data_IF_258661741087
#
_entry.id   IF_258661741087
#
_cell.length_a   1.000
_cell.length_b   1.000
_cell.length_c   1.000
_cell.angle_alpha   90.00
_cell.angle_beta   90.00
_cell.angle_gamma   90.00
#
_symmetry.space_group_name_H-M   'P 1'
#
loop_
_entity.id
_entity.type
_entity.pdbx_description
1 polymer ?
#
# COMPACT_ATOMS: atom_id res chain seq x y z
N UNK A 1 11.81 11.63 5.40
CA UNK A 1 11.72 11.52 7.29
C UNK A 1 10.68 10.45 6.43
N UNK A 2 10.44 9.45 6.28
CA UNK A 2 9.97 8.29 7.05
C UNK A 2 9.42 7.66 8.09
N UNK A 3 7.91 6.90 8.29
CA UNK A 3 7.56 6.10 9.18
C UNK A 3 6.83 4.82 8.66
N UNK A 4 7.71 3.70 9.23
CA UNK A 4 7.44 1.98 9.16
C UNK A 4 6.47 1.96 10.50
N UNK A 5 5.29 1.45 9.94
CA UNK A 5 4.34 0.79 10.85
C UNK A 5 4.22 -0.57 10.56
N UNK A 6 3.91 -1.50 11.15
CA UNK A 6 3.20 -2.77 11.08
C UNK A 6 2.11 -2.91 11.70
N UNK A 7 0.86 -3.29 10.75
CA UNK A 7 -0.17 -3.41 11.13
C UNK A 7 -0.71 -5.18 11.21
N UNK A 8 -1.57 -5.45 11.79
CA UNK A 8 -2.26 -7.16 11.83
C UNK A 8 -3.20 -7.12 12.01
N UNK A 9 -4.09 -7.82 11.19
CA UNK A 9 -5.75 -7.96 11.43
C UNK A 9 -6.36 -7.08 10.97
N UNK A 10 -6.26 -6.14 10.85
CA UNK A 10 -7.05 -5.15 10.77
C UNK A 10 -6.56 -4.56 8.70
N UNK A 11 -7.72 -4.96 8.20
CA UNK A 11 -8.14 -4.43 6.46
C UNK A 11 -8.29 -3.07 6.34
N UNK A 12 -9.41 -2.87 7.27
CA UNK A 12 -9.90 -1.72 7.18
C UNK A 12 -9.05 -0.31 6.84
N UNK A 13 -7.80 -0.36 8.38
CA UNK A 13 -7.03 0.41 8.49
C UNK A 13 -6.21 0.60 7.82
N UNK A 14 -5.95 -0.54 6.77
CA UNK A 14 -4.53 -0.41 5.91
C UNK A 14 -5.67 0.31 4.57
N UNK A 15 -6.48 0.29 3.90
CA UNK A 15 -8.02 1.34 2.98
C UNK A 15 -8.20 2.09 3.76
N UNK A 16 -8.51 2.81 4.91
CA UNK A 16 -8.66 4.12 5.39
C UNK A 16 -6.72 4.91 5.15
N UNK A 17 -5.89 4.22 5.33
CA UNK A 17 -4.63 5.41 5.04
C UNK A 17 -4.55 5.17 3.70
N UNK A 18 -4.93 4.15 2.35
CA UNK A 18 -4.70 4.77 1.42
C UNK A 18 -5.70 5.52 0.94
N UNK A 19 -7.09 5.32 1.24
CA UNK A 19 -8.37 6.75 1.04
C UNK A 19 -7.59 8.01 1.53
N UNK A 20 -6.99 8.11 2.41
CA UNK A 20 -6.90 9.10 2.88
C UNK A 20 -5.16 9.63 2.81
N UNK A 21 -4.53 9.50 1.78
CA UNK A 21 -3.21 9.61 1.41
C UNK A 21 -4.12 10.03 -0.02
N UNK A 22 -4.58 9.15 -0.93
CA UNK A 22 -5.61 9.77 -1.92
C UNK A 22 -6.04 10.80 -2.08
N UNK A 23 -6.87 10.97 -1.55
CA UNK A 23 -7.58 12.10 -1.26
C UNK A 23 -6.94 13.63 -0.99
N UNK A 24 -5.77 13.90 -0.60
CA UNK A 24 -4.94 14.70 0.15
C UNK A 24 -4.12 14.80 -1.56
N UNK A 25 -4.06 13.99 -2.42
CA UNK A 25 -3.36 14.30 -3.95
C UNK A 25 -2.21 13.40 -3.46
N UNK A 26 -1.58 12.49 -2.26
CA UNK A 26 -0.93 11.52 -2.63
C UNK A 26 -0.72 10.45 -3.96
N UNK A 27 0.41 9.74 -3.61
CA UNK A 27 0.56 8.26 -4.84
C UNK A 27 0.28 7.19 -4.06
N UNK A 28 -0.26 6.58 -4.18
CA UNK A 28 -0.41 5.00 -2.94
C UNK A 28 0.21 3.96 -4.14
N UNK A 29 1.51 2.78 -3.86
CA UNK A 29 1.80 1.61 -4.21
C UNK A 29 1.08 0.67 -2.88
N UNK A 30 0.64 -0.21 -3.65
CA UNK A 30 -0.04 -1.35 -3.02
C UNK A 30 0.79 -3.00 -3.77
N UNK A 31 1.60 -3.55 -2.62
CA UNK A 31 2.50 -4.59 -3.20
C UNK A 31 2.40 -5.88 -2.52
N UNK A 32 1.79 -6.81 -3.30
CA UNK A 32 2.03 -8.26 -2.56
C UNK A 32 0.27 -8.88 -2.24
N UNK A 33 -0.71 -7.94 -2.37
CA UNK A 33 -2.14 -8.27 -1.58
C UNK A 33 -3.15 -8.19 -2.99
N UNK A 34 -3.11 -9.65 -3.08
CA UNK A 34 -3.49 -10.10 -4.75
C UNK A 34 -5.23 -9.40 -4.77
N UNK A 35 -6.06 -9.50 -3.06
CA UNK A 35 -7.31 -9.51 -3.04
C UNK A 35 -8.02 -8.30 -2.67
N UNK A 36 -6.99 -6.95 -2.58
CA UNK A 36 -7.11 -5.69 -2.16
C UNK A 36 -8.26 -5.59 -2.63
N UNK A 37 -9.45 -4.96 -1.13
CA UNK A 37 -10.76 -4.40 -1.91
C UNK A 37 -10.15 -2.56 -2.59
N UNK A 38 -10.40 -2.71 -3.96
CA UNK A 38 -10.05 -1.21 -4.58
C UNK A 38 -11.45 -0.66 -4.27
N UNK A 39 -12.56 -1.48 -4.83
CA UNK A 39 -13.81 -0.65 -4.60
C UNK A 39 -14.01 -0.38 -3.10
N UNK A 40 -13.74 -1.25 -2.15
CA UNK A 40 -13.92 -0.41 -0.41
C UNK A 40 -13.12 0.74 -0.38
N UNK A 41 -12.01 0.93 -1.20
CA UNK A 41 -10.93 2.07 -0.95
C UNK A 41 -11.60 2.91 -1.48
N UNK A 42 -11.99 2.76 -2.76
CA UNK A 42 -12.97 4.19 -3.53
C UNK A 42 -14.30 4.66 -2.55
N UNK A 43 -15.16 3.91 -1.93
CA UNK A 43 -16.03 4.18 -1.22
C UNK A 43 -15.49 4.73 -0.01
N UNK A 44 -14.76 4.79 0.44
CA UNK A 44 -13.49 5.35 1.67
C UNK A 44 -13.29 6.50 0.87
N UNK A 45 -13.62 7.32 -0.09
CA UNK A 45 -13.26 8.33 -1.08
C UNK A 45 -11.78 8.49 -1.18
N UNK A 46 -11.05 7.30 -1.70
CA UNK A 46 -9.75 7.29 -2.21
C UNK A 46 -10.00 7.34 -3.74
N UNK A 47 -8.78 8.32 -3.88
CA UNK A 47 -8.86 8.69 -5.59
C UNK A 47 -7.86 7.02 -6.36
N UNK A 48 -8.36 6.46 -7.08
CA UNK A 48 -8.13 5.31 -7.87
C UNK A 48 -7.06 5.46 -9.08
N UNK A 49 -7.12 6.88 -9.54
CA UNK A 49 -5.78 7.33 -10.31
C UNK A 49 -5.02 7.26 -9.85
N UNK A 50 -4.38 7.85 -8.59
CA UNK A 50 -3.57 7.35 -7.79
C UNK A 50 -2.81 6.23 -7.43
N UNK A 51 -3.39 5.11 -7.57
CA UNK A 51 -3.10 4.12 -6.87
C UNK A 51 -2.76 3.00 -8.04
N UNK A 52 -1.47 2.33 -7.49
CA UNK A 52 -0.89 1.61 -8.39
C UNK A 52 -0.63 0.25 -7.14
N UNK A 53 -1.02 -1.18 -8.01
CA UNK A 53 -1.38 -2.13 -7.61
C UNK A 53 -0.09 -3.12 -8.41
N UNK A 54 0.49 -3.72 -7.53
CA UNK A 54 1.43 -4.75 -7.88
C UNK A 54 0.88 -5.85 -7.10
N UNK A 55 -0.06 -6.98 -7.74
CA UNK A 55 -0.52 -8.15 -7.18
C UNK A 55 0.89 -8.96 -6.34
N UNK A 56 1.63 -9.05 -7.62
CA UNK A 56 2.90 -10.85 -7.93
C UNK A 56 4.05 -8.94 -7.65
N UNK A 57 4.92 -8.98 -6.04
CA UNK A 57 5.80 -8.19 -6.35
C UNK A 57 7.39 -9.50 -6.85
N UNK A 58 6.87 -10.45 -7.43
CA UNK A 58 8.24 -11.72 -7.86
C UNK A 58 8.79 -11.82 -6.67
N UNK A 59 10.26 -11.74 -6.86
CA UNK A 59 11.24 -12.78 -5.91
C UNK A 59 11.72 -11.83 -4.91
N UNK A 60 11.60 -10.46 -4.82
CA UNK A 60 12.19 -9.84 -3.88
C UNK A 60 10.88 -8.23 -3.46
N UNK A 61 10.07 -8.69 -2.99
CA UNK A 61 8.98 -7.35 -2.76
C UNK A 61 10.00 -6.47 -2.04
N UNK A 62 10.60 -6.64 -0.75
CA UNK A 62 11.44 -5.55 -0.22
C UNK A 62 12.15 -4.63 -0.97
N UNK A 63 12.55 -4.99 -2.06
CA UNK A 63 13.95 -4.27 -3.13
C UNK A 63 12.20 -3.44 -3.91
N UNK A 64 11.09 -4.31 -4.71
CA UNK A 64 10.57 -3.44 -5.06
C UNK A 64 9.60 -2.43 -3.90
N UNK A 65 9.59 -2.30 -3.21
CA UNK A 65 8.89 -1.73 -2.37
C UNK A 65 10.45 -0.44 -1.98
N UNK A 66 11.01 -0.95 -1.93
CA UNK A 66 12.55 0.13 -1.79
C UNK A 66 12.66 1.43 -2.90
N UNK A 67 12.65 0.53 -4.23
CA UNK A 67 12.34 1.23 -5.33
C UNK A 67 10.87 1.96 -5.22
N UNK A 68 9.83 1.82 -4.65
CA UNK A 68 8.59 2.77 -4.80
C UNK A 68 8.94 3.50 -3.97
N UNK A 69 9.56 2.95 -2.35
CA UNK A 69 9.79 4.19 -1.69
C UNK A 69 9.85 6.08 -2.23
N UNK A 70 10.95 5.70 -3.39
CA UNK A 70 11.98 6.83 -3.98
C UNK A 70 10.32 7.62 -4.86
N UNK A 71 9.68 7.34 -4.97
CA UNK A 71 8.24 8.07 -5.75
C UNK A 71 6.79 8.29 -5.09
N UNK A 72 6.71 7.42 -4.40
CA UNK A 72 5.03 7.31 -3.64
C UNK A 72 5.37 7.65 -2.04
N UNK A 73 4.01 8.13 -1.77
CA UNK A 73 3.62 9.08 -0.66
C UNK A 73 3.39 8.09 0.46
N UNK A 74 3.12 6.76 -0.01
CA UNK A 74 2.76 5.36 0.66
C UNK A 74 2.81 4.13 0.27
N UNK A 75 3.60 3.20 0.98
CA UNK A 75 4.24 1.89 0.30
C UNK A 75 3.34 1.20 0.85
N UNK A 76 2.36 0.37 0.31
CA UNK A 76 1.68 -0.81 1.75
C UNK A 76 2.43 -2.11 1.24
N UNK A 77 3.01 -2.35 1.74
CA UNK A 77 3.88 -4.12 1.53
C UNK A 77 3.06 -4.85 2.18
N UNK A 78 2.79 -6.32 1.53
CA UNK A 78 2.39 -7.63 2.16
C UNK A 78 3.76 -8.15 1.95
N UNK A 79 3.71 -8.99 3.61
CA UNK A 79 5.29 -8.96 3.91
C UNK A 79 5.27 -10.94 3.47
N UNK A 80 4.11 -11.36 3.30
CA UNK A 80 3.64 -12.85 2.83
C UNK A 80 4.79 -13.78 4.21
N UNK A 81 4.54 -13.39 5.32
CA UNK A 81 4.97 -14.16 6.46
C UNK A 81 6.20 -13.68 6.58
N UNK A 82 7.04 -12.67 6.03
CA UNK A 82 8.36 -11.91 6.44
C UNK A 82 8.02 -11.47 7.91
N UNK A 83 9.19 -10.52 8.32
CA UNK A 83 9.34 -9.32 9.07
C UNK A 83 10.56 -8.87 9.02
N UNK A 84 10.12 -7.46 8.93
CA UNK A 84 11.35 -6.73 8.63
C UNK A 84 11.61 -5.78 9.99
N UNK A 85 12.69 -5.52 10.60
CA UNK A 85 12.83 -4.81 10.95
C UNK A 85 13.02 -3.22 11.50
#
# INVERSE_FOLDING_TARGET
>A
RGTVAVLSGARSLQLSLVAAVTAEGGHVAIIGQPDVGLLAAAEMGADLSRIAVIPEAGADPVEVAAVLMDGMDLVVLGLGGRTVP
#
